data_IF_551857862159
#
_entry.id   IF_551857862159
#
_cell.length_a   1.000
_cell.length_b   1.000
_cell.length_c   1.000
_cell.angle_alpha   90.00
_cell.angle_beta   90.00
_cell.angle_gamma   90.00
#
_symmetry.space_group_name_H-M   'P 1'
#
loop_
_entity.id
_entity.type
_entity.pdbx_description
1 polymer ?
#
# COMPACT_ATOMS: atom_id res chain seq x y z
N UNK A 1 4.34 6.47 37.89
CA UNK A 1 3.78 5.53 36.12
C UNK A 1 4.82 6.24 35.10
N UNK A 2 5.72 5.85 34.41
CA UNK A 2 6.98 6.39 34.01
C UNK A 2 6.20 6.82 32.50
N UNK A 3 6.68 8.05 32.65
CA UNK A 3 6.91 9.18 30.73
C UNK A 3 7.49 8.18 29.88
N UNK A 4 8.56 7.32 30.41
CA UNK A 4 9.30 6.75 29.58
C UNK A 4 8.40 5.17 28.61
N UNK A 5 7.87 4.73 29.58
CA UNK A 5 6.72 3.76 29.00
C UNK A 5 5.95 4.45 27.78
N UNK A 6 5.17 5.31 28.26
CA UNK A 6 4.36 5.96 27.39
C UNK A 6 4.74 6.28 25.81
N UNK A 7 6.24 6.80 25.69
CA UNK A 7 6.80 7.20 24.46
C UNK A 7 7.17 5.97 24.09
N UNK A 8 7.73 4.81 24.38
CA UNK A 8 8.06 3.72 24.04
C UNK A 8 7.37 2.99 23.11
N UNK A 9 5.77 2.69 24.13
CA UNK A 9 4.53 2.47 23.42
C UNK A 9 3.75 2.49 22.13
N UNK A 10 3.96 4.55 21.67
CA UNK A 10 3.53 5.07 21.33
C UNK A 10 4.33 4.80 20.09
N UNK A 11 5.41 4.97 19.75
CA UNK A 11 6.63 4.71 18.91
C UNK A 11 6.71 3.59 18.29
N UNK A 12 6.59 2.53 19.24
CA UNK A 12 6.04 0.96 18.92
C UNK A 12 4.96 0.85 17.62
N UNK A 13 3.89 1.36 17.90
CA UNK A 13 2.41 1.60 17.68
C UNK A 13 2.48 2.67 16.18
N UNK A 14 3.39 3.20 15.88
CA UNK A 14 3.64 4.24 15.22
C UNK A 14 3.85 3.70 14.09
N UNK A 15 5.42 2.77 14.49
CA UNK A 15 6.02 2.08 13.43
C UNK A 15 5.72 0.95 12.85
N UNK A 16 4.50 0.14 13.71
CA UNK A 16 3.71 -0.87 13.22
C UNK A 16 3.13 -0.71 12.59
N UNK A 17 2.12 0.56 12.57
CA UNK A 17 0.88 1.26 11.76
C UNK A 17 1.42 1.57 10.38
N UNK A 18 3.03 2.11 10.36
CA UNK A 18 3.81 2.47 8.94
C UNK A 18 3.98 0.95 8.36
N UNK A 19 4.81 0.21 9.17
CA UNK A 19 4.67 -1.36 8.35
C UNK A 19 3.80 -1.75 7.71
N UNK A 20 1.85 -1.72 8.30
CA UNK A 20 1.12 -2.04 7.85
C UNK A 20 0.65 -1.14 6.76
N UNK A 21 0.80 -0.26 6.77
CA UNK A 21 0.49 0.77 5.46
C UNK A 21 1.36 0.98 3.95
N UNK A 22 2.76 0.39 4.37
CA UNK A 22 3.89 -0.27 3.38
C UNK A 22 3.64 -1.60 3.08
N UNK A 23 3.03 -2.24 3.58
CA UNK A 23 2.39 -3.87 3.18
C UNK A 23 1.21 -3.71 2.20
N UNK A 24 0.20 -2.64 2.95
CA UNK A 24 -1.25 -2.64 2.22
C UNK A 24 -0.78 -2.18 0.39
N UNK A 25 0.29 -1.08 0.51
CA UNK A 25 0.92 -0.30 -0.77
C UNK A 25 1.27 -1.56 -1.55
N UNK A 26 1.96 -2.27 -1.32
CA UNK A 26 2.89 -3.86 -1.63
C UNK A 26 1.27 -4.40 -2.00
N UNK A 27 0.53 -5.18 -1.86
CA UNK A 27 -0.90 -5.70 -1.96
C UNK A 27 -1.37 -4.92 -2.98
N UNK A 28 -1.53 -3.62 -2.92
CA UNK A 28 -2.62 -2.83 -4.10
C UNK A 28 -1.65 -3.13 -5.39
N UNK A 29 -0.55 -2.77 -5.54
CA UNK A 29 0.68 -2.98 -6.54
C UNK A 29 0.65 -4.30 -7.04
N UNK A 30 0.80 -5.27 -6.05
CA UNK A 30 0.89 -6.69 -6.40
C UNK A 30 -0.42 -7.20 -7.47
N UNK A 31 -1.90 -6.57 -7.03
CA UNK A 31 -3.05 -6.84 -7.83
C UNK A 31 -3.18 -5.91 -8.59
N UNK A 32 -2.74 -4.96 -8.92
CA UNK A 32 -2.11 -4.20 -10.00
C UNK A 32 -2.09 -5.11 -11.41
N UNK A 33 -0.48 -5.54 -10.99
CA UNK A 33 -0.19 -6.68 -11.60
C UNK A 33 -0.81 -7.32 -11.92
N UNK A 34 -1.64 -8.43 -11.08
CA UNK A 34 -2.78 -9.52 -11.61
C UNK A 34 -4.06 -9.17 -12.05
N UNK A 35 -4.02 -8.10 -11.90
CA UNK A 35 -5.46 -7.72 -12.66
C UNK A 35 -4.63 -7.61 -14.68
N UNK A 36 -3.84 -7.16 -14.20
CA UNK A 36 -3.05 -6.51 -15.69
C UNK A 36 -2.75 -8.23 -16.29
N UNK A 37 -2.36 -9.39 -15.81
CA UNK A 37 -1.86 -10.25 -15.99
C UNK A 37 -3.13 -10.87 -16.41
N UNK A 38 -4.37 -11.02 -15.27
CA UNK A 38 -6.08 -11.93 -16.03
C UNK A 38 -6.47 -11.17 -16.92
N UNK A 39 -6.21 -9.51 -17.27
CA UNK A 39 -7.18 -9.15 -18.34
C UNK A 39 -6.60 -9.88 -19.98
N UNK A 40 -4.93 -10.08 -19.64
CA UNK A 40 -4.49 -10.45 -20.89
C UNK A 40 -4.74 -12.02 -21.41
N UNK A 41 -4.88 -12.56 -20.42
CA UNK A 41 -4.94 -14.11 -20.23
C UNK A 41 -6.75 -14.18 -20.75
N UNK A 42 -7.61 -13.57 -20.29
CA UNK A 42 -8.69 -13.56 -20.71
C UNK A 42 -9.69 -13.23 -21.79
N UNK A 43 -8.93 -11.91 -22.43
CA UNK A 43 -9.46 -11.16 -23.10
C UNK A 43 -8.44 -10.52 -24.44
N UNK A 44 -7.64 -11.01 -24.34
CA UNK A 44 -6.43 -10.48 -25.64
C UNK A 44 -6.03 -8.70 -25.41
N UNK A 45 -7.57 -8.16 -25.18
CA UNK A 45 -7.47 -7.04 -24.99
C UNK A 45 -7.23 -6.29 -23.65
N UNK A 46 -6.85 -5.43 -23.24
CA UNK A 46 -6.94 -4.41 -21.97
C UNK A 46 -8.78 -3.51 -21.99
N UNK A 47 -9.29 -4.17 -21.59
CA UNK A 47 -10.46 -3.06 -21.71
C UNK A 47 -10.37 -1.73 -20.36
N UNK A 48 -10.99 -0.86 -20.86
CA UNK A 48 -11.05 0.78 -20.34
C UNK A 48 -11.09 0.62 -19.19
N UNK A 49 -11.95 -0.26 -18.11
CA UNK A 49 -12.22 -0.32 -16.98
C UNK A 49 -11.27 -1.34 -16.45
N UNK A 50 -10.63 -1.87 -16.74
CA UNK A 50 -9.55 -2.89 -16.23
C UNK A 50 -8.36 -1.92 -16.05
N UNK A 51 -7.99 -1.29 -17.35
CA UNK A 51 -6.72 -0.07 -17.08
C UNK A 51 -7.03 1.04 -16.38
N UNK A 52 -8.49 1.24 -16.30
CA UNK A 52 -8.63 2.50 -14.75
C UNK A 52 -8.48 1.73 -13.34
N UNK A 53 -8.72 0.61 -13.60
CA UNK A 53 -8.78 -0.37 -11.61
C UNK A 53 -7.26 -0.47 -11.65
N UNK A 54 -6.56 -1.04 -12.56
CA UNK A 54 -4.87 -0.98 -12.71
C UNK A 54 -4.11 0.32 -12.14
N UNK A 55 -4.65 1.54 -12.39
CA UNK A 55 -3.94 3.04 -12.59
C UNK A 55 -4.74 3.57 -11.07
N UNK A 56 -5.78 3.36 -10.55
CA UNK A 56 -6.78 3.44 -9.32
C UNK A 56 -5.37 2.35 -8.31
N UNK A 57 -5.25 1.35 -8.29
CA UNK A 57 -4.62 0.20 -8.04
C UNK A 57 -2.87 0.79 -7.66
N UNK A 58 -2.55 1.15 -8.50
CA UNK A 58 -1.24 1.77 -8.76
C UNK A 58 -1.15 2.86 -7.73
N UNK A 59 -1.65 3.79 -8.32
CA UNK A 59 -1.60 5.26 -7.63
C UNK A 59 -2.64 4.95 -5.80
N UNK A 60 -2.37 4.07 -5.17
CA UNK A 60 -3.21 3.62 -4.18
C UNK A 60 -1.93 3.36 -3.64
N UNK A 61 -1.86 2.41 -4.00
CA UNK A 61 0.20 1.12 -3.58
C UNK A 61 1.17 2.23 -3.58
N UNK A 62 1.36 3.20 -4.59
CA UNK A 62 2.30 4.24 -4.16
C UNK A 62 2.02 5.11 -3.39
N UNK A 63 1.10 5.65 -3.23
CA UNK A 63 0.60 6.97 -2.13
C UNK A 63 0.29 6.06 -0.63
N UNK A 64 0.22 4.79 -0.40
CA UNK A 64 0.39 4.53 0.53
C UNK A 64 1.72 3.86 1.16
N UNK A 65 2.42 3.84 0.14
CA UNK A 65 4.07 3.39 0.56
C UNK A 65 4.73 5.05 0.83
N UNK A 66 4.57 6.18 0.22
CA UNK A 66 4.72 7.21 0.48
C UNK A 66 4.34 7.31 2.25
N UNK A 67 3.14 7.43 2.14
CA UNK A 67 2.56 7.58 3.80
C UNK A 67 3.28 6.82 4.53
N UNK A 68 3.61 5.54 4.81
CA UNK A 68 4.23 5.29 5.48
C UNK A 68 5.60 5.31 5.23
N UNK A 69 6.31 6.20 4.21
CA UNK A 69 8.10 6.68 4.22
C UNK A 69 7.70 7.85 5.20
N UNK A 70 6.61 8.57 4.99
CA UNK A 70 6.54 9.76 5.98
C UNK A 70 6.34 9.31 7.55
N UNK A 71 4.99 8.60 7.87
CA UNK A 71 4.92 7.59 9.40
C UNK A 71 6.36 7.20 9.72
N UNK A 72 7.20 6.98 8.67
CA UNK A 72 8.92 6.21 9.91
C UNK A 72 9.64 7.64 9.88
N UNK A 73 9.39 8.87 9.66
CA UNK A 73 10.49 9.73 9.32
C UNK A 73 9.49 10.83 10.87
N UNK A 74 8.69 10.87 10.93
CA UNK A 74 8.36 11.48 11.97
C UNK A 74 7.96 10.55 13.28
#
# INVERSE_FOLDING_TARGET
MSESDKTTASEIGTVGDALTVRTLGNVALVLAVAVAVFALILYQEISTNALLGMLILTGVGVGLRIEAAVRLRG
#
